data_IF_795536459132
#
_entry.id   IF_795536459132
#
_cell.length_a   1.000
_cell.length_b   1.000
_cell.length_c   1.000
_cell.angle_alpha   90.00
_cell.angle_beta   90.00
_cell.angle_gamma   90.00
#
_symmetry.space_group_name_H-M   'P 1'
#
loop_
_entity.id
_entity.type
_entity.pdbx_description
1 polymer ?
#
# COMPACT_ATOMS: atom_id res chain seq x y z
N UNK A 1 -2.56 15.51 -13.10
CA UNK A 1 -3.67 15.51 -12.14
C UNK A 1 -5.12 15.58 -12.94
N UNK A 2 -4.47 17.09 -13.34
CA UNK A 2 -5.75 17.66 -13.98
C UNK A 2 -6.30 16.92 -15.10
N UNK A 3 -5.59 16.12 -15.75
CA UNK A 3 -5.69 14.99 -16.99
C UNK A 3 -6.99 13.93 -16.71
N UNK A 4 -7.03 13.80 -15.62
CA UNK A 4 -7.81 12.96 -14.31
C UNK A 4 -8.80 13.21 -14.37
N UNK A 5 -8.97 14.54 -13.92
CA UNK A 5 -9.68 15.44 -13.34
C UNK A 5 -10.75 16.01 -14.31
N UNK A 6 -10.29 15.66 -15.59
CA UNK A 6 -11.32 16.49 -17.23
C UNK A 6 -11.32 15.28 -17.58
N UNK A 7 -11.20 14.10 -17.73
CA UNK A 7 -11.48 12.87 -17.40
C UNK A 7 -13.04 12.46 -17.02
N UNK A 8 -13.02 12.74 -15.37
CA UNK A 8 -14.24 12.29 -14.70
C UNK A 8 -15.06 13.18 -14.85
N UNK A 9 -14.92 14.58 -15.03
CA UNK A 9 -16.23 15.57 -15.48
C UNK A 9 -16.31 15.51 -16.96
N UNK A 10 -16.30 14.88 -17.84
CA UNK A 10 -16.69 14.72 -19.12
C UNK A 10 -17.22 13.47 -19.19
N UNK A 11 -17.01 11.81 -18.31
CA UNK A 11 -17.66 11.14 -17.95
C UNK A 11 -19.06 11.62 -17.22
N UNK A 12 -18.73 12.13 -16.63
CA UNK A 12 -20.01 12.22 -15.71
C UNK A 12 -21.27 13.30 -16.54
N UNK A 13 -20.49 13.87 -16.90
CA UNK A 13 -21.43 14.99 -18.07
C UNK A 13 -22.53 14.83 -18.29
N UNK A 14 -23.06 13.56 -19.16
CA UNK A 14 -23.94 12.92 -19.59
C UNK A 14 -24.66 12.87 -19.00
N UNK A 15 -24.44 12.40 -16.93
CA UNK A 15 -25.21 12.14 -16.45
C UNK A 15 -25.66 13.06 -15.11
N UNK A 16 -25.39 14.16 -15.04
CA UNK A 16 -25.12 15.14 -14.13
C UNK A 16 -25.93 16.47 -14.75
N UNK A 17 -26.65 17.00 -14.44
CA UNK A 17 -27.44 19.06 -15.00
C UNK A 17 -26.06 19.59 -14.69
N UNK A 18 -26.03 20.80 -15.32
CA UNK A 18 -25.28 21.81 -15.15
C UNK A 18 -24.95 22.13 -13.47
N UNK A 19 -25.86 22.03 -12.88
CA UNK A 19 -25.75 22.52 -11.08
C UNK A 19 -24.80 21.39 -10.70
N UNK A 20 -25.40 20.49 -11.14
CA UNK A 20 -24.48 19.26 -10.16
C UNK A 20 -23.01 18.98 -10.70
N UNK A 21 -22.72 19.37 -12.12
CA UNK A 21 -21.57 19.23 -12.51
C UNK A 21 -20.38 20.12 -11.92
N UNK A 22 -21.15 21.55 -11.71
CA UNK A 22 -20.72 22.42 -11.00
C UNK A 22 -20.32 22.56 -9.66
N UNK A 23 -20.95 21.34 -8.65
CA UNK A 23 -21.01 21.15 -7.64
C UNK A 23 -19.58 19.77 -7.67
N UNK A 24 -19.98 18.95 -8.81
CA UNK A 24 -18.86 17.89 -8.76
C UNK A 24 -17.51 18.19 -8.88
N UNK A 25 -17.28 19.16 -9.65
CA UNK A 25 -15.95 20.39 -9.87
C UNK A 25 -15.54 20.70 -9.15
N UNK A 26 -16.33 21.53 -7.85
CA UNK A 26 -15.98 22.55 -6.49
C UNK A 26 -15.23 21.27 -5.54
N UNK A 27 -16.29 20.48 -5.60
CA UNK A 27 -15.80 19.48 -4.69
C UNK A 27 -14.60 18.60 -4.81
N UNK A 28 -14.00 17.99 -6.14
CA UNK A 28 -12.75 17.56 -6.63
C UNK A 28 -11.37 18.62 -6.11
N UNK A 29 -11.68 19.66 -7.12
CA UNK A 29 -11.40 20.62 -6.68
C UNK A 29 -10.91 21.24 -5.58
N UNK A 30 -11.13 21.21 -4.93
CA UNK A 30 -11.23 21.64 -3.08
C UNK A 30 -10.52 20.39 -2.84
N UNK A 31 -11.21 18.94 -3.15
CA UNK A 31 -10.21 17.91 -2.11
C UNK A 31 -8.89 17.77 -2.86
N UNK A 32 -8.76 18.10 -3.74
CA UNK A 32 -7.49 17.42 -4.35
C UNK A 32 -6.39 18.88 -4.28
N UNK A 33 -7.09 20.16 -4.37
CA UNK A 33 -6.14 21.05 -3.53
C UNK A 33 -5.61 21.16 -1.96
N UNK A 34 -6.41 20.67 -1.44
CA UNK A 34 -6.11 20.41 -0.03
C UNK A 34 -5.31 19.07 0.44
N UNK A 35 -5.49 18.07 -0.36
CA UNK A 35 -4.44 16.81 -0.24
C UNK A 35 -3.09 17.39 -1.13
N UNK A 36 -3.36 18.54 -1.90
CA UNK A 36 -1.97 19.00 -2.28
C UNK A 36 -1.07 20.04 -1.63
N UNK A 37 -2.09 20.73 -0.85
CA UNK A 37 -1.44 21.99 0.21
C UNK A 37 -1.00 21.47 1.62
N UNK A 38 -1.88 20.19 1.90
CA UNK A 38 -1.54 19.42 3.57
C UNK A 38 -0.93 18.98 3.56
N UNK A 39 0.10 17.95 2.28
CA UNK A 39 0.58 17.06 2.29
C UNK A 39 2.16 17.44 3.02
N UNK A 40 1.93 16.76 4.54
CA UNK A 40 3.40 16.64 4.73
C UNK A 40 4.01 15.72 4.19
N UNK A 41 4.59 15.37 3.72
CA UNK A 41 5.89 14.66 2.90
C UNK A 41 6.51 13.25 4.62
N UNK A 42 5.68 12.46 3.93
CA UNK A 42 6.20 11.68 5.23
C UNK A 42 6.86 10.93 4.34
N UNK A 43 8.41 10.35 4.99
CA UNK A 43 9.54 9.27 4.20
C UNK A 43 8.78 8.04 4.67
N UNK A 44 9.45 6.93 3.76
CA UNK A 44 9.40 5.70 4.22
C UNK A 44 9.95 5.05 5.47
N UNK A 45 10.94 5.85 6.16
CA UNK A 45 11.27 5.20 7.38
C UNK A 45 10.35 5.86 8.55
N UNK A 46 10.09 7.05 8.56
CA UNK A 46 8.95 7.11 9.29
C UNK A 46 7.76 6.60 9.04
N UNK A 47 7.32 6.10 8.21
CA UNK A 47 5.98 5.16 7.83
C UNK A 47 6.26 3.91 8.79
N UNK A 48 7.53 3.47 8.31
CA UNK A 48 8.12 2.29 9.66
C UNK A 48 7.59 2.52 10.80
N UNK A 49 7.95 4.06 11.31
CA UNK A 49 8.07 3.96 12.69
C UNK A 49 6.98 4.22 13.03
N UNK A 50 6.24 5.16 12.69
CA UNK A 50 4.34 5.14 12.85
C UNK A 50 3.89 3.43 12.87
N UNK A 51 4.06 3.08 11.99
CA UNK A 51 3.35 1.26 11.87
C UNK A 51 4.02 1.02 13.23
N UNK A 52 4.88 0.84 13.64
CA UNK A 52 5.71 -0.35 14.50
C UNK A 52 4.91 0.72 16.10
N UNK A 53 4.98 1.67 16.19
CA UNK A 53 4.38 2.41 17.29
C UNK A 53 3.25 2.09 17.40
N UNK A 54 1.95 1.58 16.26
CA UNK A 54 0.57 1.31 16.23
C UNK A 54 0.82 -0.14 16.73
N UNK A 55 1.18 -0.61 16.17
CA UNK A 55 1.27 -2.16 16.58
C UNK A 55 1.80 -2.26 18.39
N UNK A 56 3.08 -1.81 19.02
CA UNK A 56 2.85 -1.33 20.04
C UNK A 56 1.64 -0.97 21.10
N UNK A 57 1.24 -0.42 20.81
CA UNK A 57 -0.03 0.18 21.45
C UNK A 57 -1.03 -1.04 21.46
N UNK A 58 -1.56 -1.71 20.22
CA UNK A 58 -1.87 -2.92 19.87
C UNK A 58 -1.93 -3.99 21.12
N UNK A 59 -0.59 -3.98 21.58
CA UNK A 59 -0.49 -5.05 22.51
C UNK A 59 0.51 -5.68 21.77
N UNK A 60 1.06 -5.60 20.71
CA UNK A 60 2.29 -7.13 20.14
C UNK A 60 3.58 -7.11 20.78
N UNK A 61 3.65 -7.90 20.89
CA UNK A 61 5.35 -8.34 21.45
C UNK A 61 6.30 -7.86 21.36
N UNK A 62 7.55 -7.47 21.66
CA UNK A 62 8.86 -7.10 21.03
C UNK A 62 9.56 -8.22 20.33
N UNK A 63 9.11 -9.43 20.21
CA UNK A 63 9.20 -10.08 19.35
C UNK A 63 8.69 -9.99 17.98
N UNK A 64 7.42 -9.89 18.03
CA UNK A 64 6.38 -9.64 16.72
C UNK A 64 7.22 -8.38 16.30
N UNK A 65 7.21 -7.08 16.90
CA UNK A 65 7.53 -6.02 16.35
C UNK A 65 9.25 -6.02 15.65
N UNK A 66 10.05 -7.01 16.19
CA UNK A 66 10.98 -6.93 15.80
C UNK A 66 11.12 -7.64 14.48
N UNK A 67 10.25 -8.62 13.95
CA UNK A 67 9.93 -9.03 13.04
C UNK A 67 9.18 -8.24 12.02
N UNK A 68 8.37 -7.78 12.42
CA UNK A 68 7.73 -6.55 11.61
C UNK A 68 8.83 -5.48 10.92
N UNK A 69 9.28 -4.56 11.75
CA UNK A 69 10.67 -4.02 11.31
C UNK A 69 11.32 -4.60 10.50
N UNK A 70 11.92 -5.99 11.13
CA UNK A 70 13.10 -6.43 9.95
C UNK A 70 12.57 -6.53 8.35
N UNK A 71 11.22 -7.50 8.30
CA UNK A 71 10.72 -7.75 6.80
C UNK A 71 10.70 -6.38 6.52
N UNK A 72 9.52 -5.24 7.08
CA UNK A 72 9.35 -3.91 6.32
C UNK A 72 10.33 -2.96 6.15
N UNK A 73 11.44 -3.01 6.56
CA UNK A 73 12.87 -2.13 6.66
C UNK A 73 13.64 -2.66 5.42
N UNK A 74 13.88 -4.39 5.22
CA UNK A 74 14.21 -4.51 4.30
C UNK A 74 13.34 -4.74 3.19
N UNK A 75 12.08 -4.40 3.05
CA UNK A 75 11.23 -4.26 1.80
C UNK A 75 11.36 -2.81 1.37
N UNK A 76 11.84 -1.89 2.29
CA UNK A 76 11.75 -0.47 2.43
C UNK A 76 13.57 -0.53 1.06
N UNK A 77 14.12 -1.00 1.83
CA UNK A 77 15.70 -0.94 1.39
C UNK A 77 15.60 -1.46 -0.31
N UNK A 78 15.03 -2.36 -0.47
CA UNK A 78 14.60 -2.94 -1.68
C UNK A 78 14.09 -2.06 -2.96
N UNK A 79 12.89 -1.59 -2.76
CA UNK A 79 12.32 -0.65 -2.94
C UNK A 79 12.39 0.72 -2.73
N UNK A 80 13.02 1.65 -3.85
CA UNK A 80 13.19 2.52 -3.19
C UNK A 80 12.01 4.14 -3.53
N UNK A 81 10.78 3.01 -4.12
CA UNK A 81 9.66 3.64 -4.26
C UNK A 81 9.12 4.43 -3.32
N UNK A 82 8.53 5.59 -3.34
CA UNK A 82 7.70 6.43 -2.34
C UNK A 82 6.69 4.98 -1.67
N UNK A 83 6.04 5.03 -0.35
CA UNK A 83 5.38 3.93 -0.14
C UNK A 83 4.26 4.03 -0.55
N UNK A 84 3.51 4.79 -0.48
CA UNK A 84 2.40 5.48 -1.19
C UNK A 84 1.91 4.42 -2.41
N UNK A 85 3.05 4.97 -3.54
CA UNK A 85 2.85 4.62 -5.08
C UNK A 85 3.69 3.29 -4.84
N UNK A 86 3.81 2.39 -3.86
CA UNK A 86 4.63 1.20 -4.26
C UNK A 86 2.99 0.50 -5.47
N UNK A 87 3.21 -0.63 -6.22
CA UNK A 87 2.45 -1.18 -6.82
C UNK A 87 2.85 -2.56 -6.46
N UNK A 88 1.15 -3.40 -6.64
CA UNK A 88 1.44 -4.85 -6.64
C UNK A 88 2.69 -5.59 -7.35
N UNK A 89 3.03 -5.39 -8.53
CA UNK A 89 4.18 -5.61 -9.15
C UNK A 89 5.46 -5.65 -8.24
N UNK A 90 5.61 -4.30 -7.84
CA UNK A 90 6.67 -4.21 -7.29
C UNK A 90 7.07 -5.14 -6.18
N UNK A 91 5.79 -5.36 -4.88
CA UNK A 91 6.16 -6.57 -4.21
C UNK A 91 5.88 -7.82 -4.70
N UNK A 92 5.28 -8.19 -5.51
CA UNK A 92 5.60 -9.82 -6.37
C UNK A 92 7.04 -9.64 -6.51
N UNK A 93 7.68 -8.38 -7.32
CA UNK A 93 8.83 -9.20 -7.98
C UNK A 93 9.76 -9.22 -6.26
N UNK A 94 9.36 -7.82 -5.59
CA UNK A 94 10.32 -8.51 -4.78
C UNK A 94 10.35 -9.95 -3.85
N UNK A 95 8.97 -10.09 -3.32
CA UNK A 95 9.00 -11.34 -3.36
C UNK A 95 9.49 -12.53 -3.43
N UNK A 96 9.21 -12.65 -5.22
CA UNK A 96 10.01 -13.92 -6.45
C UNK A 96 11.34 -13.09 -5.75
N UNK A 97 12.44 -12.29 -5.48
CA UNK A 97 13.71 -11.92 -5.84
C UNK A 97 14.17 -12.93 -4.19
N UNK A 98 13.32 -11.89 -3.14
CA UNK A 98 13.55 -12.72 -1.70
C UNK A 98 13.63 -14.19 -1.87
N UNK A 99 12.61 -14.80 -2.47
CA UNK A 99 12.35 -16.27 -2.05
C UNK A 99 13.73 -17.14 -2.72
N UNK A 100 14.19 -16.68 -4.22
CA UNK A 100 15.19 -16.46 -4.85
C UNK A 100 16.63 -16.66 -4.39
N UNK A 101 16.71 -15.48 -3.56
CA UNK A 101 18.32 -15.19 -2.95
C UNK A 101 18.49 -15.85 -1.66
N UNK A 102 17.66 -16.27 -1.09
CA UNK A 102 17.29 -16.68 0.54
C UNK A 102 17.40 -18.30 0.50
N UNK A 103 16.89 -18.57 -0.68
CA UNK A 103 16.56 -20.28 -0.84
C UNK A 103 15.26 -20.45 0.05
N UNK A 104 14.56 -19.72 0.69
CA UNK A 104 13.74 -19.85 1.70
C UNK A 104 12.04 -20.68 1.17
N UNK A 105 12.13 -21.40 2.13
CA UNK A 105 10.55 -22.30 2.02
C UNK A 105 9.19 -21.35 1.54
N UNK A 106 8.45 -22.28 1.51
CA UNK A 106 7.12 -21.51 1.51
C UNK A 106 6.45 -20.75 2.99
N UNK A 107 6.85 -21.54 3.71
CA UNK A 107 6.61 -20.89 5.41
C UNK A 107 7.24 -19.76 5.13
N UNK A 108 8.73 -19.43 5.28
CA UNK A 108 9.38 -18.58 5.37
C UNK A 108 8.47 -17.00 4.18
N UNK A 109 8.69 -17.47 3.28
CA UNK A 109 8.05 -16.26 2.39
C UNK A 109 6.71 -15.90 2.55
N UNK A 110 5.78 -16.94 2.86
CA UNK A 110 4.37 -16.37 3.23
C UNK A 110 4.29 -15.82 4.70
N UNK A 111 5.30 -15.89 5.54
CA UNK A 111 5.43 -14.90 6.77
C UNK A 111 6.03 -13.74 6.32
N UNK A 112 6.47 -13.47 5.04
CA UNK A 112 7.50 -12.27 5.12
C UNK A 112 5.74 -11.43 4.33
N UNK A 113 5.43 -11.99 3.07
CA UNK A 113 4.21 -11.57 3.25
C UNK A 113 3.29 -11.20 3.54
N UNK A 114 2.78 -12.05 4.47
CA UNK A 114 1.90 -11.97 5.89
C UNK A 114 2.37 -10.38 6.35
N UNK A 115 3.29 -9.92 7.10
CA UNK A 115 4.15 -8.65 7.46
C UNK A 115 4.20 -7.53 6.57
N UNK A 116 4.66 -8.04 5.32
CA UNK A 116 3.94 -6.61 4.45
C UNK A 116 2.30 -6.35 4.44
N UNK A 117 1.49 -7.84 4.00
CA UNK A 117 0.31 -7.38 4.44
C UNK A 117 0.06 -6.52 5.47
N UNK A 118 0.67 -6.89 6.30
CA UNK A 118 -0.24 -6.04 8.09
C UNK A 118 0.77 -4.41 7.82
N UNK A 119 1.53 -4.38 7.17
CA UNK A 119 2.05 -2.72 7.08
C UNK A 119 0.73 -2.21 5.89
N UNK A 120 0.70 -2.42 4.86
CA UNK A 120 -0.40 -2.06 3.69
C UNK A 120 -1.51 -1.95 4.34
N UNK A 121 -2.25 -2.77 5.25
CA UNK A 121 -3.66 -2.87 5.83
C UNK A 121 -3.48 -1.50 6.91
N UNK A 122 -2.49 -1.72 7.76
CA UNK A 122 -2.29 -0.55 8.59
C UNK A 122 -2.06 0.74 7.86
N UNK A 123 -1.68 0.94 6.72
CA UNK A 123 -1.69 2.49 5.80
C UNK A 123 -3.04 2.73 5.33
N UNK A 124 -3.80 1.18 4.59
CA UNK A 124 -5.22 1.75 4.17
C UNK A 124 -6.28 2.42 5.20
N UNK A 125 -5.73 1.69 6.94
CA UNK A 125 -6.79 2.18 8.00
C UNK A 125 -6.53 3.80 7.90
N UNK A 126 -5.47 3.87 8.02
CA UNK A 126 -4.80 5.39 8.57
C UNK A 126 -5.21 6.30 7.53
N UNK A 127 -5.86 5.67 5.88
CA UNK A 127 -5.76 6.50 5.41
C UNK A 127 -5.12 7.39 4.31
N UNK A 128 -3.66 6.33 4.59
CA UNK A 128 -2.58 6.73 3.77
C UNK A 128 -2.77 6.59 2.46
N UNK A 129 -3.16 5.24 1.83
CA UNK A 129 -3.42 4.67 0.78
C UNK A 129 -4.68 4.46 0.71
N UNK A 130 -5.54 4.59 -0.54
CA UNK A 130 -6.95 4.25 -1.07
C UNK A 130 -7.26 2.73 -0.87
N UNK A 131 -6.51 1.79 -1.12
CA UNK A 131 -6.81 0.51 -1.22
C UNK A 131 -5.81 -0.64 -0.88
N UNK A 132 -5.92 -1.62 0.13
CA UNK A 132 -5.03 -2.27 0.66
C UNK A 132 -4.59 -3.16 -0.39
N UNK A 133 -3.09 -3.34 -0.99
CA UNK A 133 -2.62 -4.72 -1.88
C UNK A 133 -2.74 -6.08 -1.03
N UNK A 134 -2.79 -5.48 0.36
CA UNK A 134 -3.00 -7.37 0.72
C UNK A 134 -4.59 -7.41 0.53
N UNK A 135 -5.36 -7.03 0.24
CA UNK A 135 -6.66 -7.70 -0.18
C UNK A 135 -6.96 -8.40 -1.35
N UNK A 136 -6.34 -7.37 -2.37
CA UNK A 136 -6.41 -7.77 -3.47
C UNK A 136 -5.61 -8.55 -4.29
N UNK A 137 -4.24 -8.75 -3.50
CA UNK A 137 -3.30 -9.23 -4.62
C UNK A 137 -2.22 -10.02 -3.84
N UNK A 138 -1.78 -9.72 -3.30
CA UNK A 138 -0.60 -10.25 -2.19
C UNK A 138 -1.07 -12.06 -1.79
N UNK A 139 -2.17 -12.89 -2.07
CA UNK A 139 -2.23 -13.50 -2.06
C UNK A 139 -2.39 -14.64 -3.27
N UNK A 140 -2.30 -13.82 -4.32
CA UNK A 140 -1.82 -14.12 -5.28
C UNK A 140 -0.13 -14.21 -5.42
N UNK A 141 0.65 -13.19 -5.09
CA UNK A 141 1.56 -13.65 -4.89
C UNK A 141 2.70 -14.81 -5.49
N UNK A 142 2.03 -15.60 -4.52
CA UNK A 142 2.73 -17.07 -3.86
C UNK A 142 1.80 -18.23 -5.23
N UNK A 143 1.77 -17.83 -6.61
CA UNK A 143 1.18 -19.03 -6.94
C UNK A 143 1.94 -20.74 -7.30
N UNK A 144 3.13 -20.27 -6.60
CA UNK A 144 3.65 -21.90 -6.99
C UNK A 144 3.59 -22.71 -5.62
N UNK A 145 2.55 -22.25 -4.77
CA UNK A 145 2.42 -22.80 -3.78
C UNK A 145 1.51 -23.73 -4.05
N UNK A 146 0.30 -23.64 -4.81
CA UNK A 146 -0.87 -23.87 -5.38
C UNK A 146 -0.18 -25.36 -6.11
N UNK A 147 0.43 -25.21 -7.25
CA UNK A 147 1.18 -25.90 -8.14
C UNK A 147 2.16 -26.82 -7.20
N UNK A 148 3.11 -26.46 -6.45
CA UNK A 148 3.51 -27.61 -5.84
C UNK A 148 2.92 -28.67 -4.98
N UNK A 149 1.59 -28.40 -4.84
CA UNK A 149 0.96 -29.47 -4.39
C UNK A 149 0.27 -30.25 -5.33
N UNK A 150 0.44 -30.05 -6.08
CA UNK A 150 -0.31 -31.17 -7.08
C UNK A 150 0.49 -31.80 -7.40
#
# INVERSE_FOLDING_TARGET
MEEKIVIVLNEMSEYLSITQMKKLQEVIIKTFADNEANKVKISNEEFLKMFLDAKRIEGCSERTIIYYQATVKHLLSQITTEVRKITTEEIREYLSNYQKRNDCSNVTIDNVRRNISSFFSWLEEEDYILKSLTKLRLHDVTPNIKIKNT
#
